data_IF_098010438526
#
_entry.id   IF_098010438526
#
_cell.length_a   1.000
_cell.length_b   1.000
_cell.length_c   1.000
_cell.angle_alpha   90.00
_cell.angle_beta   90.00
_cell.angle_gamma   90.00
#
_symmetry.space_group_name_H-M   'P 1'
#
loop_
_entity.id
_entity.type
_entity.pdbx_description
1 polymer ?
#
# COMPACT_ATOMS: atom_id res chain seq x y z
N UNK A 1 15.70 9.25 -26.59
CA UNK A 1 15.97 9.66 -28.23
C UNK A 1 15.58 10.98 -28.59
N UNK A 2 16.20 12.26 -28.27
CA UNK A 2 15.86 13.30 -28.85
C UNK A 2 14.75 13.85 -29.86
N UNK A 3 15.62 13.22 -30.90
CA UNK A 3 14.86 13.52 -32.54
C UNK A 3 13.30 13.11 -32.08
N UNK A 4 13.18 11.86 -31.18
CA UNK A 4 11.53 11.43 -31.35
C UNK A 4 10.66 12.43 -30.29
N UNK A 5 10.92 13.12 -29.96
CA UNK A 5 10.65 14.16 -28.68
C UNK A 5 9.31 15.16 -29.60
N UNK A 6 9.74 15.21 -30.84
CA UNK A 6 8.81 15.96 -32.08
C UNK A 6 8.22 17.09 -30.87
N UNK A 7 7.10 17.60 -31.19
CA UNK A 7 6.59 18.89 -31.16
C UNK A 7 5.82 19.10 -29.72
N UNK A 8 5.34 17.46 -29.35
CA UNK A 8 4.92 17.20 -27.70
C UNK A 8 5.14 15.89 -27.39
N UNK A 9 5.17 15.29 -25.97
CA UNK A 9 5.60 13.95 -25.54
C UNK A 9 4.49 13.53 -24.59
N UNK A 10 4.07 12.46 -24.86
CA UNK A 10 3.15 12.36 -23.04
C UNK A 10 3.75 11.17 -22.04
N UNK A 11 4.47 12.33 -21.25
CA UNK A 11 5.51 11.60 -20.45
C UNK A 11 4.84 10.69 -19.64
N UNK A 12 3.58 10.10 -19.54
CA UNK A 12 3.34 8.85 -18.99
C UNK A 12 3.15 9.03 -17.24
N UNK A 13 3.55 7.58 -16.95
CA UNK A 13 3.69 7.17 -15.43
C UNK A 13 5.57 7.88 -14.47
N UNK A 14 6.24 8.01 -15.16
CA UNK A 14 7.24 8.86 -15.04
C UNK A 14 6.88 10.11 -14.17
N UNK A 15 5.66 10.76 -14.73
CA UNK A 15 4.83 11.99 -13.65
C UNK A 15 4.67 11.57 -12.34
N UNK A 16 4.79 10.11 -11.89
CA UNK A 16 4.57 9.60 -10.68
C UNK A 16 5.42 9.12 -9.90
N UNK A 17 6.84 9.21 -10.78
CA UNK A 17 7.70 9.10 -10.40
C UNK A 17 7.92 7.60 -10.12
N UNK A 18 7.65 7.15 -11.02
CA UNK A 18 7.77 5.27 -11.09
C UNK A 18 8.19 5.15 -12.38
N UNK A 19 8.98 3.86 -12.63
CA UNK A 19 9.36 3.38 -14.37
C UNK A 19 8.27 2.96 -15.12
N UNK A 20 8.16 2.76 -16.49
CA UNK A 20 7.09 2.15 -17.05
C UNK A 20 7.43 0.55 -17.15
N UNK A 21 8.88 0.71 -17.07
CA UNK A 21 9.17 -1.15 -17.09
C UNK A 21 10.87 -0.82 -16.52
N UNK A 22 11.10 -1.77 -16.29
CA UNK A 22 12.95 -2.29 -15.92
C UNK A 22 13.52 -2.31 -17.18
N UNK A 23 12.95 -2.24 -18.90
CA UNK A 23 13.83 -2.50 -20.03
C UNK A 23 14.29 -0.96 -20.33
N UNK A 24 13.61 0.28 -19.59
CA UNK A 24 14.22 1.15 -19.73
C UNK A 24 15.42 1.90 -18.64
N UNK A 25 15.94 2.84 -19.39
CA UNK A 25 17.54 3.01 -19.64
C UNK A 25 17.30 4.24 -17.88
N UNK A 26 17.70 3.80 -17.03
CA UNK A 26 17.68 4.58 -15.38
C UNK A 26 18.20 5.33 -15.00
N UNK A 27 19.33 5.16 -15.71
CA UNK A 27 20.52 6.49 -16.32
C UNK A 27 20.40 7.77 -16.00
N UNK A 28 19.55 8.16 -17.19
CA UNK A 28 19.09 9.69 -16.96
C UNK A 28 18.08 10.74 -16.38
N UNK A 29 17.60 9.64 -15.36
CA UNK A 29 16.72 10.53 -14.25
C UNK A 29 16.79 9.69 -13.50
N UNK A 30 16.95 10.74 -12.37
CA UNK A 30 15.95 10.15 -10.51
C UNK A 30 14.61 10.40 -10.37
N UNK A 31 14.01 9.19 -10.88
CA UNK A 31 12.76 9.14 -10.45
C UNK A 31 12.30 9.29 -8.81
N UNK A 32 11.35 9.97 -7.96
CA UNK A 32 11.53 9.73 -7.16
C UNK A 32 9.54 9.35 -6.79
N UNK A 33 9.48 8.26 -6.26
CA UNK A 33 7.90 8.15 -6.02
C UNK A 33 6.97 9.08 -5.29
N UNK A 34 6.08 9.76 -6.03
CA UNK A 34 5.20 10.74 -5.55
C UNK A 34 4.15 10.22 -4.51
N UNK A 35 3.40 8.91 -4.87
CA UNK A 35 2.66 8.44 -3.94
C UNK A 35 3.22 7.42 -2.57
N UNK A 36 2.67 7.89 -1.60
CA UNK A 36 2.55 6.96 -0.01
C UNK A 36 1.18 6.55 0.01
N UNK A 37 0.70 5.21 0.68
CA UNK A 37 -0.43 4.88 1.35
C UNK A 37 -0.28 4.51 2.35
N UNK A 38 -0.97 5.04 3.29
CA UNK A 38 -1.05 4.53 4.90
C UNK A 38 -2.33 4.02 5.32
N UNK A 39 -2.26 3.98 6.24
CA UNK A 39 -3.47 3.39 7.09
C UNK A 39 -3.01 3.77 9.02
N UNK A 40 -4.18 2.72 9.64
CA UNK A 40 -4.39 2.57 11.13
C UNK A 40 -3.97 1.32 11.56
N UNK A 41 -3.55 0.78 12.53
CA UNK A 41 -4.48 -0.80 13.17
C UNK A 41 -5.30 -0.23 13.50
N UNK A 42 -6.52 -1.06 13.62
CA UNK A 42 -8.62 -0.79 14.27
C UNK A 42 -8.52 -1.35 15.24
N UNK A 43 -7.38 -2.58 15.19
CA UNK A 43 -8.03 -3.50 16.04
C UNK A 43 -6.54 -4.70 15.94
N UNK A 44 -6.78 -5.20 17.32
CA UNK A 44 -5.87 -5.99 17.73
C UNK A 44 -6.22 -7.13 18.59
N UNK A 45 -5.69 -8.43 18.06
CA UNK A 45 -6.11 -9.83 18.97
C UNK A 45 -5.04 -10.50 19.23
N UNK A 46 -5.18 -11.31 20.03
CA UNK A 46 -4.34 -13.22 20.47
C UNK A 46 -5.34 -13.68 19.69
N UNK A 47 -4.63 -14.76 19.17
CA UNK A 47 -6.05 -15.82 18.88
C UNK A 47 -4.88 -16.90 18.91
N UNK A 48 -5.41 -18.17 19.24
CA UNK A 48 -5.08 -19.46 19.38
C UNK A 48 -4.45 -20.52 18.54
N UNK A 49 -3.47 -21.36 18.24
CA UNK A 49 -3.72 -22.51 17.37
C UNK A 49 -4.63 -23.23 16.47
N UNK A 50 -5.07 -23.37 15.65
CA UNK A 50 -6.24 -23.93 14.69
C UNK A 50 -7.08 -22.90 14.72
N UNK A 51 -7.10 -21.28 15.09
CA UNK A 51 -8.20 -20.39 14.89
C UNK A 51 -8.53 -20.13 13.38
N UNK A 52 -9.15 -20.06 12.28
CA UNK A 52 -9.36 -19.75 10.88
C UNK A 52 -9.64 -17.94 11.16
N UNK A 53 -8.94 -17.54 10.09
CA UNK A 53 -8.36 -15.98 10.22
C UNK A 53 -9.03 -15.76 8.78
N UNK A 54 -10.00 -14.75 8.25
CA UNK A 54 -10.58 -13.92 7.12
C UNK A 54 -11.30 -15.18 6.31
N UNK A 55 -12.15 -14.65 5.64
CA UNK A 55 -12.82 -14.84 5.17
C UNK A 55 -12.68 -16.95 4.61
N UNK A 56 -13.61 -17.61 4.46
CA UNK A 56 -13.67 -18.95 4.19
C UNK A 56 -12.27 -19.91 4.81
N UNK A 57 -11.63 -19.22 5.80
CA UNK A 57 -10.76 -19.98 6.67
C UNK A 57 -9.61 -20.35 5.99
N UNK A 58 -8.96 -19.68 4.90
CA UNK A 58 -7.72 -20.08 4.12
C UNK A 58 -7.07 -20.00 4.61
N UNK A 59 -6.42 -19.60 5.93
CA UNK A 59 -5.78 -19.05 6.82
C UNK A 59 -5.71 -19.55 7.71
N UNK A 60 -5.23 -20.38 8.67
CA UNK A 60 -5.33 -21.66 10.08
C UNK A 60 -4.20 -21.14 10.72
N UNK A 61 -4.62 -20.18 11.71
CA UNK A 61 -3.03 -20.49 13.01
C UNK A 61 -2.42 -21.33 13.48
N UNK A 62 -1.53 -21.86 13.13
CA UNK A 62 -0.22 -22.52 13.48
C UNK A 62 0.06 -22.69 14.67
N UNK A 63 -0.16 -21.66 15.44
CA UNK A 63 0.49 -21.33 16.55
C UNK A 63 -0.28 -20.07 17.31
N UNK A 64 -0.32 -19.60 18.74
CA UNK A 64 -0.75 -18.81 19.14
C UNK A 64 0.25 -17.83 18.88
N UNK A 65 -0.87 -16.45 18.27
CA UNK A 65 -0.35 -15.13 17.18
C UNK A 65 -1.19 -14.02 17.72
N UNK A 66 -0.47 -12.55 17.46
CA UNK A 66 -0.92 -11.61 17.67
C UNK A 66 -1.16 -11.17 16.22
N UNK A 67 -2.61 -10.82 16.20
CA UNK A 67 -2.78 -9.75 14.53
C UNK A 67 -3.44 -8.65 14.79
N UNK A 68 -3.39 -8.34 13.68
CA UNK A 68 -3.94 -6.52 13.38
C UNK A 68 -4.60 -6.44 12.56
N UNK A 69 -6.01 -5.70 12.81
CA UNK A 69 -7.16 -5.31 11.27
C UNK A 69 -6.80 -4.01 11.10
N UNK A 70 -6.51 -4.13 9.42
CA UNK A 70 -6.26 -2.88 8.98
C UNK A 70 -7.55 -2.21 8.18
N UNK A 71 -8.45 -1.56 8.21
CA UNK A 71 -9.34 -0.90 7.32
C UNK A 71 -9.10 -0.42 6.02
N UNK A 72 -8.17 -1.49 5.32
CA UNK A 72 -8.16 -1.23 3.86
C UNK A 72 -8.27 -2.76 2.99
N UNK A 73 -9.20 -2.29 2.28
CA UNK A 73 -9.53 -3.54 1.37
C UNK A 73 -9.07 -3.13 -0.45
N UNK A 74 -10.56 -4.60 -1.05
CA UNK A 74 -10.47 -4.08 -2.51
C UNK A 74 -11.12 -3.09 -2.55
N UNK A 75 -12.54 -3.08 -1.96
CA UNK A 75 -13.33 -1.22 -1.83
C UNK A 75 -11.98 -0.04 -2.24
N UNK A 76 -10.98 -0.32 -1.28
CA UNK A 76 -10.30 0.76 -1.89
C UNK A 76 -9.48 1.19 -3.13
N UNK A 77 -9.95 -0.51 -3.92
CA UNK A 77 -8.17 -0.38 -4.76
C UNK A 77 -7.08 -1.23 -4.18
N UNK A 78 -7.37 -1.63 -2.96
CA UNK A 78 -5.94 -2.24 -2.61
C UNK A 78 -6.28 -4.11 -3.03
N UNK A 79 -5.54 -4.76 -4.31
CA UNK A 79 -5.34 -5.64 -4.87
C UNK A 79 -6.11 -7.22 -4.01
N UNK A 80 -6.81 -7.54 -4.31
CA UNK A 80 -7.56 -9.09 -3.45
C UNK A 80 -6.18 -10.21 -3.72
N UNK A 81 -6.01 -9.70 -5.03
CA UNK A 81 -4.89 -10.97 -5.46
C UNK A 81 -3.19 -11.02 -4.25
N UNK A 82 -3.35 -10.02 -3.45
CA UNK A 82 -2.06 -9.74 -2.33
C UNK A 82 -2.71 -10.89 -1.61
N UNK A 83 -4.12 -11.15 -1.32
CA UNK A 83 -4.38 -12.21 -0.68
C UNK A 83 -3.05 -13.67 -0.32
N UNK A 84 -2.50 -13.18 1.32
CA UNK A 84 -1.36 -14.74 1.70
C UNK A 84 0.05 -14.34 0.70
N UNK A 85 0.32 -13.16 -0.13
CA UNK A 85 1.25 -13.33 -0.96
C UNK A 85 1.87 -11.37 0.07
N UNK A 86 1.42 -10.23 0.32
CA UNK A 86 1.40 -9.33 0.59
C UNK A 86 1.76 -8.80 2.12
N UNK A 87 2.38 -7.80 2.08
CA UNK A 87 2.87 -7.88 3.45
C UNK A 87 2.26 -5.89 3.50
N UNK A 88 2.21 -5.48 4.97
CA UNK A 88 2.61 -4.02 5.06
C UNK A 88 3.93 -3.97 5.87
N UNK A 89 3.89 -2.38 6.57
CA UNK A 89 5.10 -1.76 6.87
C UNK A 89 4.22 -1.17 8.10
N UNK A 90 4.77 -2.15 9.84
CA UNK A 90 4.52 -1.26 10.90
C UNK A 90 5.64 -1.12 11.81
N UNK A 91 5.94 -0.24 12.23
CA UNK A 91 6.99 0.34 13.34
C UNK A 91 8.28 -0.59 12.97
N UNK A 92 8.60 -0.03 11.15
CA UNK A 92 9.71 -0.62 10.52
C UNK A 92 9.90 -1.98 10.37
N UNK A 93 8.92 -3.40 10.49
CA UNK A 93 9.06 -4.35 10.67
C UNK A 93 7.45 -4.50 9.37
N UNK A 94 8.29 -5.76 8.19
CA UNK A 94 7.01 -6.44 7.25
C UNK A 94 6.20 -7.21 7.96
N UNK A 95 4.69 -7.05 8.05
CA UNK A 95 3.82 -7.53 8.88
C UNK A 95 3.03 -8.26 7.73
N UNK A 96 3.17 -9.48 7.72
CA UNK A 96 2.33 -10.29 6.18
C UNK A 96 1.05 -10.40 6.49
N UNK A 97 0.82 -10.43 5.17
CA UNK A 97 -1.54 -10.53 4.95
C UNK A 97 -1.24 -11.85 5.15
N UNK A 98 -2.40 -12.15 6.64
CA UNK A 98 -3.18 -13.63 6.91
C UNK A 98 -4.35 -13.68 5.92
N UNK A 99 -4.87 -14.74 4.91
CA UNK A 99 -5.93 -15.23 4.36
C UNK A 99 -5.77 -14.15 3.56
N UNK A 100 -7.49 -13.73 3.34
CA UNK A 100 -8.15 -12.99 2.21
C UNK A 100 -7.57 -11.76 2.36
N UNK A 101 -7.81 -10.58 1.27
CA UNK A 101 -8.28 -9.01 1.38
C UNK A 101 -9.77 -9.11 1.38
N UNK A 102 -10.08 -8.62 1.92
CA UNK A 102 -11.49 -8.41 1.94
C UNK A 102 -11.97 -7.05 1.21
N UNK A 103 -13.34 -6.54 1.16
CA UNK A 103 -13.77 -5.15 1.23
C UNK A 103 -13.08 -4.00 1.29
N UNK A 104 -13.13 -4.13 2.61
CA UNK A 104 -12.89 -2.75 3.77
C UNK A 104 -11.70 -3.27 4.50
N UNK A 105 -11.09 -4.61 4.67
CA UNK A 105 -10.14 -4.71 5.76
C UNK A 105 -9.47 -6.24 5.05
N UNK A 106 -8.16 -5.86 5.57
CA UNK A 106 -7.59 -7.53 6.23
C UNK A 106 -6.87 -7.28 7.27
N UNK A 107 -6.04 -8.82 7.53
CA UNK A 107 -5.46 -9.02 8.95
C UNK A 107 -4.18 -9.13 8.18
N UNK A 108 -3.00 -9.12 9.49
CA UNK A 108 -1.95 -9.15 9.20
C UNK A 108 -1.29 -9.80 10.86
N UNK A 109 -0.14 -10.61 10.46
CA UNK A 109 0.86 -10.93 11.58
C UNK A 109 1.42 -9.96 12.33
N UNK A 110 1.66 -9.45 13.70
CA UNK A 110 2.41 -8.32 14.02
C UNK A 110 2.71 -9.12 15.62
N UNK A 111 2.75 -10.60 15.50
CA UNK A 111 3.28 -11.14 16.82
C UNK A 111 4.78 -11.32 16.83
N UNK A 112 5.84 -10.80 15.99
CA UNK A 112 6.64 -10.68 15.99
C UNK A 112 7.50 -9.08 16.26
N UNK A 113 6.56 -7.98 16.28
CA UNK A 113 6.64 -6.71 16.50
C UNK A 113 6.16 -6.11 17.96
N UNK A 114 7.38 -5.54 18.77
CA UNK A 114 7.21 -5.44 19.92
C UNK A 114 5.96 -3.93 19.85
N UNK A 115 5.41 -4.25 21.15
CA UNK A 115 4.74 -2.63 21.65
C UNK A 115 3.95 -2.20 20.82
N UNK A 116 3.31 -3.37 19.72
CA UNK A 116 2.42 -2.74 18.51
C UNK A 116 0.95 -2.52 19.30
N UNK A 117 0.05 -1.37 18.68
CA UNK A 117 -0.99 -1.09 19.27
C UNK A 117 -2.24 -0.36 18.40
N UNK A 118 -3.59 -0.10 18.86
CA UNK A 118 -4.12 0.09 18.05
C UNK A 118 -3.87 1.90 17.72
N UNK A 119 -3.92 2.25 16.64
CA UNK A 119 -3.67 3.47 15.88
C UNK A 119 -2.38 3.95 15.34
N UNK A 120 -1.88 2.85 15.67
CA UNK A 120 -0.19 2.43 14.52
C UNK A 120 -0.57 2.47 14.00
N UNK A 121 0.55 3.91 13.13
CA UNK A 121 0.56 3.80 11.30
C UNK A 121 0.60 2.39 10.75
N UNK A 122 -0.02 1.88 9.61
CA UNK A 122 0.21 0.92 9.04
C UNK A 122 1.13 1.99 7.41
N UNK A 123 1.97 1.24 6.86
CA UNK A 123 2.64 1.72 5.87
C UNK A 123 2.17 0.52 4.62
N UNK A 124 1.44 0.94 3.66
CA UNK A 124 0.09 0.24 2.55
C UNK A 124 2.20 0.26 1.20
N UNK A 125 1.66 1.32 0.99
CA UNK A 125 3.02 1.80 -0.01
C UNK A 125 3.90 2.90 0.71
N UNK A 126 5.10 2.79 0.23
CA UNK A 126 6.18 4.19 0.86
C UNK A 126 6.91 3.53 1.91
N UNK A 127 7.71 4.39 2.72
CA UNK A 127 9.26 4.53 3.70
C UNK A 127 8.21 4.39 5.00
N UNK A 128 8.82 3.27 5.25
CA UNK A 128 8.44 3.03 7.07
C UNK A 128 10.01 2.75 8.01
N UNK A 129 10.84 3.66 8.40
CA UNK A 129 11.82 3.67 8.88
C UNK A 129 12.82 3.28 7.99
N UNK A 130 13.90 2.53 7.85
CA UNK A 130 14.69 2.19 6.73
C UNK A 130 14.29 1.26 5.87
N UNK A 131 12.67 0.86 6.24
CA UNK A 131 11.90 -0.59 4.88
C UNK A 131 10.97 0.26 4.00
N UNK A 132 10.74 -0.16 2.95
CA UNK A 132 10.04 0.82 1.97
C UNK A 132 9.49 -0.58 0.80
N UNK A 133 8.16 -0.19 0.91
CA UNK A 133 7.07 -0.96 -0.27
C UNK A 133 7.05 -0.09 -1.36
N UNK A 134 7.52 -0.62 -2.41
CA UNK A 134 7.53 0.21 -3.60
C UNK A 134 5.96 -0.10 -4.59
N UNK A 135 5.77 0.56 -5.77
CA UNK A 135 4.42 -0.10 -6.63
C UNK A 135 4.70 -0.90 -7.12
N UNK A 136 5.72 -1.15 -7.83
CA UNK A 136 6.34 -1.95 -8.44
C UNK A 136 6.14 -3.46 -7.71
N UNK A 137 6.83 -4.01 -6.61
CA UNK A 137 6.52 -4.58 -5.67
C UNK A 137 5.53 -5.31 -5.51
N UNK A 138 4.71 -4.26 -4.93
CA UNK A 138 3.02 -5.17 -4.62
C UNK A 138 2.56 -5.32 -6.10
N UNK A 139 2.80 -4.74 -7.23
CA UNK A 139 2.31 -5.11 -8.79
C UNK A 139 2.74 -6.63 -9.02
N UNK A 140 4.12 -6.98 -8.81
CA UNK A 140 4.36 -7.98 -8.91
C UNK A 140 3.81 -9.08 -8.24
N UNK A 141 3.53 -8.86 -6.49
CA UNK A 141 3.06 -9.19 -5.48
C UNK A 141 1.18 -9.88 -6.32
N UNK A 142 0.89 -9.13 -6.88
CA UNK A 142 -0.54 -9.18 -7.24
C UNK A 142 -0.64 -9.57 -8.55
N UNK A 143 0.47 -9.72 -9.22
CA UNK A 143 0.18 -9.97 -10.94
C UNK A 143 -0.39 -8.60 -11.64
N UNK A 144 -0.09 -7.65 -11.26
CA UNK A 144 -0.28 -6.09 -11.76
C UNK A 144 0.58 -5.37 -12.30
N UNK A 145 0.51 -4.60 -13.42
CA UNK A 145 1.17 -3.86 -13.79
C UNK A 145 0.75 -2.56 -12.68
N UNK A 146 2.40 -1.57 -12.84
CA UNK A 146 2.26 -0.68 -11.84
C UNK A 146 1.04 0.50 -12.16
N UNK A 147 1.46 0.97 -13.43
CA UNK A 147 -0.25 1.69 -14.13
C UNK A 147 -1.42 0.91 -13.69
N UNK A 148 -1.85 0.01 -13.59
CA UNK A 148 -2.99 -0.40 -13.33
C UNK A 148 -3.08 -0.42 -11.79
N UNK A 149 -2.17 -0.68 -11.19
CA UNK A 149 -2.46 -0.41 -9.48
C UNK A 149 -2.50 0.92 -8.99
N UNK A 150 -1.70 1.80 -9.32
CA UNK A 150 -1.80 3.02 -9.11
C UNK A 150 -3.55 3.67 -9.74
N UNK A 151 -4.08 3.12 -10.88
CA UNK A 151 -5.34 3.56 -11.48
C UNK A 151 -6.29 2.76 -10.75
N UNK A 152 -6.00 1.87 -9.98
CA UNK A 152 -7.22 0.91 -9.33
C UNK A 152 -7.63 1.75 -7.75
N UNK A 153 -6.73 2.72 -7.63
CA UNK A 153 -6.89 3.23 -5.98
C UNK A 153 -8.33 4.22 -6.01
N UNK A 154 -8.58 3.63 -5.09
CA UNK A 154 -10.52 4.50 -5.16
C UNK A 154 -10.49 5.77 -5.11
N UNK A 155 -11.21 6.64 -5.34
CA UNK A 155 -11.20 8.10 -4.91
C UNK A 155 -12.05 8.18 -3.45
N UNK A 156 -12.60 7.09 -3.02
CA UNK A 156 -13.23 7.12 -1.40
C UNK A 156 -11.99 7.26 -0.49
N UNK A 157 -10.25 6.80 -0.98
CA UNK A 157 -9.46 7.16 -0.02
C UNK A 157 -8.95 9.03 -0.01
N UNK A 158 -9.00 9.09 1.22
CA UNK A 158 -8.70 10.97 1.18
C UNK A 158 -7.28 10.46 0.87
N UNK A 159 -6.74 11.77 -0.37
CA UNK A 159 -5.92 12.77 -0.04
C UNK A 159 -5.04 13.52 -0.16
N UNK A 160 -4.34 13.60 0.44
CA UNK A 160 -3.28 14.49 1.24
C UNK A 160 -2.09 14.97 -0.06
N UNK A 161 -2.46 16.01 -0.11
CA UNK A 161 -1.13 17.10 -1.17
C UNK A 161 -0.29 17.04 -0.32
N UNK A 162 1.18 16.97 -0.10
CA UNK A 162 2.30 17.43 0.35
C UNK A 162 3.43 18.05 -0.88
N UNK A 163 3.94 19.09 -0.52
CA UNK A 163 4.82 19.97 -1.18
C UNK A 163 6.14 20.40 -0.01
N UNK A 164 7.22 19.93 -0.03
CA UNK A 164 8.12 20.65 0.78
C UNK A 164 7.98 20.26 2.30
N UNK A 165 7.07 18.91 2.32
CA UNK A 165 7.29 18.50 3.67
C UNK A 165 5.80 19.25 4.49
N UNK A 166 5.14 20.13 3.75
CA UNK A 166 3.93 20.90 4.12
C UNK A 166 2.72 20.50 3.50
N UNK A 167 1.78 19.75 4.41
CA UNK A 167 0.29 20.02 3.66
C UNK A 167 -0.34 20.97 2.91
N UNK A 168 -0.25 20.65 1.69
CA UNK A 168 -0.92 21.85 0.53
C UNK A 168 -2.52 22.21 0.39
N UNK A 169 -3.34 20.93 0.95
CA UNK A 169 -4.41 20.69 0.42
C UNK A 169 -4.76 19.42 0.80
N UNK A 170 -6.29 18.99 0.87
CA UNK A 170 -6.50 17.24 1.11
C UNK A 170 -7.85 17.66 -0.09
N UNK A 171 -8.24 16.24 -0.58
CA UNK A 171 -9.06 15.51 -0.98
C UNK A 171 -9.92 14.58 -1.00
N UNK A 172 -11.06 15.00 -0.39
CA UNK A 172 -11.62 14.15 0.14
C UNK A 172 -13.37 13.69 -0.17
N UNK A 173 -13.72 12.45 -1.45
CA UNK A 173 -14.52 12.25 -1.73
C UNK A 173 -15.97 12.77 -0.87
N UNK A 174 -16.13 12.55 0.52
CA UNK A 174 -17.47 12.73 0.52
C UNK A 174 -17.33 14.33 1.22
N UNK A 175 -16.53 15.20 1.24
CA UNK A 175 -16.57 16.21 2.24
C UNK A 175 -16.11 17.53 0.82
N UNK A 176 -15.47 17.09 -0.01
CA UNK A 176 -14.99 17.91 -1.02
C UNK A 176 -13.66 17.95 -1.19
N UNK A 177 -12.96 19.07 -2.03
CA UNK A 177 -11.53 19.59 -1.92
C UNK A 177 -11.48 20.53 -0.96
N UNK A 178 -10.29 20.96 -0.04
CA UNK A 178 -9.54 21.37 0.98
C UNK A 178 -8.10 21.77 0.26
N UNK A 179 -8.07 23.56 0.10
CA UNK A 179 -6.79 24.07 -0.57
C UNK A 179 -6.47 24.87 0.54
N UNK A 180 -5.45 24.93 1.70
CA UNK A 180 -5.16 25.32 2.42
C UNK A 180 -3.88 26.69 1.78
#
# INVERSE_FOLDING_TARGET
IKEANMDVVRAGIILYGLWPSDEVTKEYMDLKAALSLYSTIVYLKEVDEGTPISYGGKFVADKKMKIATIPVGYGDGYPRSLSGKGYVLIRGHKAPILGRVCMDQFMVDVSHIEDVEMGDKVTLIGKDKEEVITVEELGELADKFNYEFVCGLSKRIPRTFVKNKKVIGTENYFEGVFIS
#
